data_IF_941085669563
#
_entry.id   IF_941085669563
#
_cell.length_a   1.000
_cell.length_b   1.000
_cell.length_c   1.000
_cell.angle_alpha   90.00
_cell.angle_beta   90.00
_cell.angle_gamma   90.00
#
_symmetry.space_group_name_H-M   'P 1'
#
loop_
_entity.id
_entity.type
_entity.pdbx_description
1 polymer ?
#
# COMPACT_ATOMS: atom_id res chain seq x y z
N UNK A 1 -2.23 -22.45 -25.40
CA UNK A 1 -1.80 -21.52 -26.18
C UNK A 1 -2.22 -20.23 -25.54
N UNK A 2 -1.40 -19.46 -25.09
CA UNK A 2 -0.89 -17.79 -25.70
C UNK A 2 -1.49 -16.64 -24.27
N UNK A 3 -0.98 -17.05 -23.04
CA UNK A 3 -0.25 -16.30 -21.98
C UNK A 3 0.84 -15.82 -21.67
N UNK A 4 1.55 -14.85 -21.59
CA UNK A 4 3.30 -15.05 -21.24
C UNK A 4 4.58 -15.32 -21.87
N UNK A 5 4.41 -15.48 -23.59
CA UNK A 5 5.71 -15.60 -23.98
C UNK A 5 6.46 -14.34 -24.17
N UNK A 6 5.63 -13.41 -24.52
CA UNK A 6 6.66 -12.15 -24.52
C UNK A 6 7.34 -11.79 -23.73
N UNK A 7 6.63 -11.40 -22.17
CA UNK A 7 6.80 -10.57 -21.01
C UNK A 7 9.03 -11.73 -20.55
N UNK A 8 8.56 -13.13 -20.87
CA UNK A 8 9.90 -13.48 -20.31
C UNK A 8 11.41 -13.55 -21.23
N UNK A 9 11.22 -12.91 -22.51
CA UNK A 9 12.28 -12.52 -23.24
C UNK A 9 12.55 -11.17 -22.58
N UNK A 10 11.49 -10.08 -22.36
CA UNK A 10 11.70 -9.19 -21.54
C UNK A 10 12.69 -8.87 -20.39
N UNK A 11 12.09 -9.85 -19.52
CA UNK A 11 12.80 -10.20 -18.19
C UNK A 11 14.29 -11.06 -18.51
N UNK A 12 14.57 -11.49 -18.85
CA UNK A 12 15.52 -11.90 -19.75
C UNK A 12 16.96 -10.99 -20.01
N UNK A 13 16.24 -9.92 -20.90
CA UNK A 13 17.60 -8.76 -21.01
C UNK A 13 17.35 -7.66 -20.17
N UNK A 14 15.94 -7.69 -19.68
CA UNK A 14 16.41 -6.50 -17.80
C UNK A 14 17.22 -7.93 -17.18
N UNK A 15 17.13 -8.63 -16.77
CA UNK A 15 17.91 -9.72 -15.63
C UNK A 15 19.53 -9.46 -15.71
N UNK A 16 19.96 -9.08 -17.24
CA UNK A 16 21.50 -9.25 -17.42
C UNK A 16 22.03 -7.65 -17.23
N UNK A 17 20.83 -6.56 -16.88
CA UNK A 17 21.09 -5.71 -16.39
C UNK A 17 21.18 -4.90 -15.06
N UNK A 18 20.79 -6.30 -14.08
CA UNK A 18 21.16 -6.53 -12.77
C UNK A 18 21.74 -5.36 -11.79
N UNK A 19 23.05 -5.35 -12.32
CA UNK A 19 23.83 -4.34 -11.57
C UNK A 19 24.12 -3.25 -11.80
N UNK A 20 23.32 -2.17 -13.00
CA UNK A 20 23.04 -1.39 -13.29
C UNK A 20 21.75 -1.10 -11.99
N UNK A 21 20.30 -1.91 -12.72
CA UNK A 21 19.26 -1.73 -11.61
C UNK A 21 19.94 -1.47 -10.08
N UNK A 22 20.68 -2.75 -9.60
CA UNK A 22 21.32 -1.87 -7.95
C UNK A 22 21.62 -0.94 -8.04
N UNK A 23 23.00 -0.90 -8.42
CA UNK A 23 23.07 0.96 -8.62
C UNK A 23 22.34 1.96 -8.39
N UNK A 24 21.47 1.43 -9.43
CA UNK A 24 20.70 2.82 -9.46
C UNK A 24 19.79 3.16 -8.23
N UNK A 25 19.22 1.48 -7.50
CA UNK A 25 18.03 1.95 -6.95
C UNK A 25 19.04 2.20 -5.18
N UNK A 26 20.35 1.75 -5.27
CA UNK A 26 21.50 2.49 -4.42
C UNK A 26 21.01 3.61 -4.18
N UNK A 27 21.72 4.18 -5.31
CA UNK A 27 21.75 5.80 -5.33
C UNK A 27 20.11 6.42 -4.82
N UNK A 28 19.38 5.66 -5.22
CA UNK A 28 17.89 6.31 -5.08
C UNK A 28 17.90 6.35 -3.59
N UNK A 29 18.07 5.06 -3.02
CA UNK A 29 17.22 5.14 -2.05
C UNK A 29 18.54 6.09 -0.88
N UNK A 30 20.00 6.54 -0.81
CA UNK A 30 20.92 7.35 -0.51
C UNK A 30 20.28 8.70 -0.94
N UNK A 31 19.61 9.08 -1.78
CA UNK A 31 19.28 10.61 -2.24
C UNK A 31 17.95 10.70 -2.06
N UNK A 32 17.22 9.89 -1.70
CA UNK A 32 15.52 10.40 -1.89
C UNK A 32 15.00 9.76 -0.11
N UNK A 33 15.71 8.41 0.66
CA UNK A 33 15.10 7.81 2.11
C UNK A 33 15.25 9.30 2.67
N UNK A 34 14.41 10.10 3.27
CA UNK A 34 14.41 11.39 4.47
C UNK A 34 13.78 10.51 5.62
N UNK A 35 14.28 11.19 6.79
CA UNK A 35 13.15 10.88 8.09
C UNK A 35 11.72 11.29 7.60
N UNK A 36 11.40 12.04 7.09
CA UNK A 36 10.04 12.39 6.86
C UNK A 36 9.42 11.52 5.08
N UNK A 37 9.90 10.70 4.70
CA UNK A 37 9.96 9.86 3.93
C UNK A 37 10.84 8.91 3.82
N UNK A 38 10.81 8.38 4.71
CA UNK A 38 11.87 6.89 4.15
C UNK A 38 11.12 5.92 3.72
N UNK A 39 12.32 5.33 2.83
CA UNK A 39 12.16 4.24 1.83
C UNK A 39 12.05 2.63 2.97
N UNK A 40 11.88 1.97 2.82
CA UNK A 40 12.16 0.74 3.06
C UNK A 40 12.14 -0.71 2.58
N UNK A 41 13.45 -1.33 2.46
CA UNK A 41 13.70 -2.70 1.98
C UNK A 41 13.32 -3.59 2.69
N UNK A 42 12.39 -4.79 1.92
CA UNK A 42 11.89 -5.50 2.50
C UNK A 42 12.17 -7.06 1.34
N UNK A 43 12.48 -7.74 2.44
CA UNK A 43 12.80 -8.78 1.58
C UNK A 43 11.82 -10.06 1.18
N UNK A 44 11.39 -10.47 0.18
CA UNK A 44 10.33 -11.27 -0.86
C UNK A 44 10.60 -12.49 -0.90
N UNK A 45 11.88 -12.89 -0.58
CA UNK A 45 12.00 -14.81 -1.11
C UNK A 45 10.40 -15.30 -0.45
N UNK A 46 9.91 -15.14 1.29
CA UNK A 46 8.47 -15.39 1.76
C UNK A 46 7.78 -13.82 1.36
N UNK A 47 6.76 -14.53 0.58
CA UNK A 47 5.55 -13.51 0.73
C UNK A 47 4.94 -13.24 1.14
N UNK A 48 4.31 -14.03 2.15
CA UNK A 48 3.23 -13.74 3.53
C UNK A 48 4.27 -12.91 4.35
N UNK A 49 5.70 -12.80 4.66
CA UNK A 49 6.39 -12.50 5.74
C UNK A 49 6.56 -11.07 4.74
N UNK A 50 6.62 -11.19 3.91
CA UNK A 50 6.86 -9.75 3.28
C UNK A 50 5.66 -9.14 2.90
N UNK A 51 4.45 -9.98 2.83
CA UNK A 51 3.04 -9.07 2.99
C UNK A 51 2.85 -8.37 4.56
N UNK A 52 2.99 -9.48 5.78
CA UNK A 52 3.14 -9.05 7.26
C UNK A 52 4.30 -7.68 7.19
N UNK A 53 5.24 -7.53 6.52
CA UNK A 53 5.89 -6.88 7.40
C UNK A 53 5.80 -5.30 6.73
N UNK A 54 5.51 -5.30 5.11
CA UNK A 54 4.37 -4.07 4.63
C UNK A 54 2.88 -3.86 5.33
N UNK A 55 2.29 -4.37 6.07
CA UNK A 55 0.84 -4.46 6.25
C UNK A 55 1.10 -3.40 7.89
N UNK A 56 2.66 -3.84 8.59
CA UNK A 56 2.58 -3.20 9.67
C UNK A 56 3.75 -1.91 9.67
N UNK A 57 4.44 -1.95 8.41
CA UNK A 57 4.90 -0.57 8.64
C UNK A 57 3.67 0.95 8.18
N UNK A 58 2.95 0.23 7.18
CA UNK A 58 2.06 0.87 6.67
C UNK A 58 0.73 1.66 7.99
N UNK A 59 0.38 0.26 8.77
CA UNK A 59 -0.09 0.38 10.31
C UNK A 59 0.44 1.31 10.90
N UNK A 60 1.75 1.17 11.41
CA UNK A 60 2.42 1.95 12.70
C UNK A 60 2.41 3.39 11.76
N UNK A 61 2.96 3.74 10.61
CA UNK A 61 2.41 4.91 10.18
C UNK A 61 0.88 5.45 10.56
N UNK A 62 0.26 5.15 10.02
CA UNK A 62 -1.07 5.65 10.12
C UNK A 62 -1.60 5.88 11.65
N UNK A 63 -0.83 4.97 12.38
CA UNK A 63 -1.32 4.97 14.26
C UNK A 63 -0.49 6.30 14.50
N UNK A 64 0.70 6.51 13.40
CA UNK A 64 1.41 7.97 14.50
C UNK A 64 0.63 8.79 13.67
N UNK A 65 0.13 9.05 12.79
CA UNK A 65 -0.97 10.13 12.05
C UNK A 65 -2.31 10.52 12.95
N UNK A 66 -2.68 9.19 13.71
CA UNK A 66 -3.40 9.27 14.98
C UNK A 66 -4.59 10.42 14.32
N UNK A 67 -5.47 9.46 12.91
CA UNK A 67 -6.59 9.36 12.74
C UNK A 67 -7.97 9.50 13.13
N UNK A 68 -8.61 10.58 13.63
CA UNK A 68 -9.65 10.40 13.79
C UNK A 68 -10.44 10.37 13.35
N UNK A 69 -11.90 9.73 13.60
CA UNK A 69 -13.27 9.69 12.89
C UNK A 69 -13.78 11.03 13.36
N UNK A 70 -14.93 11.90 12.43
CA UNK A 70 -15.85 12.76 12.66
C UNK A 70 -16.62 11.96 13.52
N UNK A 71 -17.24 12.95 14.68
CA UNK A 71 -17.93 12.51 15.07
C UNK A 71 -18.90 13.35 14.76
N UNK A 72 -20.77 12.36 13.84
CA UNK A 72 -21.73 13.00 13.80
C UNK A 72 -22.05 14.04 14.74
N UNK A 73 -22.77 15.43 14.69
CA UNK A 73 -23.93 15.80 15.40
C UNK A 73 -25.07 15.01 15.77
N UNK A 74 -25.95 15.56 16.59
CA UNK A 74 -26.74 14.90 17.07
C UNK A 74 -27.95 14.50 16.22
N UNK A 75 -27.74 15.84 15.36
CA UNK A 75 -29.03 16.13 14.13
C UNK A 75 -28.39 14.95 13.02
N UNK A 76 -26.71 15.23 12.62
CA UNK A 76 -26.76 14.34 11.64
C UNK A 76 -27.16 12.99 12.15
N UNK A 77 -26.92 12.42 13.46
CA UNK A 77 -27.20 10.94 13.68
C UNK A 77 -28.41 10.93 13.21
N UNK A 78 -29.59 11.46 14.02
CA UNK A 78 -30.88 11.64 14.04
C UNK A 78 -31.44 11.31 12.41
N UNK A 79 -30.79 12.02 11.35
CA UNK A 79 -31.42 12.17 10.17
C UNK A 79 -30.59 10.69 9.60
N UNK A 80 -29.93 10.22 10.14
CA UNK A 80 -29.03 8.85 9.46
C UNK A 80 -30.13 7.93 9.67
N UNK A 81 -30.33 7.99 10.87
CA UNK A 81 -31.18 6.91 11.65
C UNK A 81 -32.70 7.09 10.56
N UNK A 82 -33.22 7.93 10.29
CA UNK A 82 -34.72 7.90 9.93
C UNK A 82 -34.37 7.53 8.57
N UNK A 83 -33.07 7.47 7.63
CA UNK A 83 -32.49 7.14 6.48
C UNK A 83 -32.92 5.94 6.58
N UNK A 84 -31.86 5.04 7.72
CA UNK A 84 -31.98 3.36 7.89
C UNK A 84 -33.11 3.17 7.71
N UNK A 85 -33.83 3.80 8.85
CA UNK A 85 -35.67 2.87 8.58
C UNK A 85 -36.51 3.01 7.82
N UNK A 86 -36.16 4.25 7.03
CA UNK A 86 -36.88 4.18 5.90
C UNK A 86 -36.32 3.02 4.91
N UNK A 87 -35.50 2.86 4.34
CA UNK A 87 -34.67 2.17 3.42
C UNK A 87 -34.91 0.55 3.84
N UNK A 88 -34.90 0.39 5.33
CA UNK A 88 -35.69 -1.33 5.87
C UNK A 88 -37.21 -1.12 5.80
N UNK A 89 -37.39 -0.20 5.47
CA UNK A 89 -38.98 -0.32 5.42
C UNK A 89 -39.61 -0.78 4.16
N UNK A 90 -38.58 -0.67 3.18
CA UNK A 90 -39.10 -0.56 1.57
C UNK A 90 -38.39 -1.69 1.03
N UNK A 91 -37.50 -2.66 1.48
CA UNK A 91 -37.08 -4.14 1.75
C UNK A 91 -37.95 -5.26 2.12
#
# INVERSE_FOLDING_TARGET
MGFGHWRRFIDLKERALWDRYKSAFETMLEKTSTNNSPWYIVPIDDKKFAQSMIAYLVRKTLEQLNPQFRELSAEEKAEMQELYHALKNEA
#
